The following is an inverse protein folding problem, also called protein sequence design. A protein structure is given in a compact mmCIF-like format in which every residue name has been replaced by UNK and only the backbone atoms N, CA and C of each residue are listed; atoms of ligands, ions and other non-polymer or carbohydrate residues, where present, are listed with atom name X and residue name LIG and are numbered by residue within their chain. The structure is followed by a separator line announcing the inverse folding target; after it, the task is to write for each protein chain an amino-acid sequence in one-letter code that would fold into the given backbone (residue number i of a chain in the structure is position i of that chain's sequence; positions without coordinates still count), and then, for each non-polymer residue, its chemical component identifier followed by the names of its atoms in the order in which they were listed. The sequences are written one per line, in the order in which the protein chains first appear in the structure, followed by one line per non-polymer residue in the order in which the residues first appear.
data_IF_492322548712
#
_entry.id   IF_492322548712
#
_cell.length_a   1.000
_cell.length_b   1.000
_cell.length_c   1.000
_cell.angle_alpha   90.00
_cell.angle_beta   90.00
_cell.angle_gamma   90.00
#
_symmetry.space_group_name_H-M   'P 1'
#
loop_
_entity.id
_entity.type
_entity.pdbx_description
1 polymer ?
#
# COMPACT_ATOMS: atom_id res chain seq x y z
N UNK A 1 3.82 -16.79 38.91
CA UNK A 1 3.56 -15.39 38.64
C UNK A 1 3.37 -15.08 37.06
N UNK A 2 2.05 -14.56 36.67
CA UNK A 2 1.50 -13.52 35.45
C UNK A 2 2.56 -12.48 35.31
N UNK A 3 3.33 -12.44 34.40
CA UNK A 3 3.86 -11.27 33.82
C UNK A 3 2.54 -10.38 33.20
N UNK A 4 2.63 -9.32 34.17
CA UNK A 4 1.56 -8.45 33.58
C UNK A 4 2.06 -7.62 32.91
N UNK A 5 1.78 -8.27 31.56
CA UNK A 5 2.12 -7.56 30.21
C UNK A 5 1.57 -6.00 29.83
N UNK A 6 1.92 -4.71 30.17
CA UNK A 6 1.57 -3.59 30.23
C UNK A 6 0.91 -3.41 28.47
N UNK A 7 -0.14 -2.47 28.05
CA UNK A 7 -0.42 -2.13 26.73
C UNK A 7 1.01 -1.51 26.36
N UNK A 8 1.24 -1.66 24.93
CA UNK A 8 2.43 -0.90 24.29
C UNK A 8 2.10 -0.39 22.65
N UNK A 9 0.60 0.73 22.47
CA UNK A 9 0.34 1.05 21.57
C UNK A 9 1.09 1.94 20.98
N UNK A 10 1.21 2.00 19.48
CA UNK A 10 2.40 2.29 18.33
C UNK A 10 1.37 3.95 17.46
N UNK A 11 1.81 4.70 17.83
CA UNK A 11 1.07 6.00 16.67
C UNK A 11 1.69 5.69 15.28
N UNK A 12 0.70 5.47 14.12
CA UNK A 12 1.08 5.27 12.67
C UNK A 12 0.29 6.18 11.91
N UNK A 13 -0.13 7.19 12.76
CA UNK A 13 -0.30 8.68 12.05
C UNK A 13 -1.74 9.29 13.19
N UNK A 14 -1.97 10.77 13.13
CA UNK A 14 -2.33 11.41 13.29
C UNK A 14 -2.97 12.61 12.09
N UNK A 15 -4.37 12.92 12.06
CA UNK A 15 -5.11 12.86 10.92
C UNK A 15 -5.62 14.24 11.27
N UNK A 16 -6.39 15.36 10.42
CA UNK A 16 -7.63 16.05 10.91
C UNK A 16 -8.66 15.49 9.96
N UNK A 17 -9.46 15.52 10.59
CA UNK A 17 -11.12 15.13 9.95
C UNK A 17 -11.96 15.89 10.07
N UNK A 18 -12.05 16.14 8.61
CA UNK A 18 -13.28 17.02 7.62
C UNK A 18 -14.41 17.25 8.78
N UNK A 19 -14.95 18.29 8.73
CA UNK A 19 -16.09 18.55 9.64
C UNK A 19 -17.46 17.75 9.03
N UNK A 20 -17.45 17.94 7.83
CA UNK A 20 -18.46 16.62 7.24
C UNK A 20 -18.82 15.72 7.55
N UNK A 21 -17.50 14.95 8.07
CA UNK A 21 -17.44 13.44 8.29
C UNK A 21 -17.56 13.56 9.97
N UNK A 22 -17.98 14.24 10.56
CA UNK A 22 -17.77 14.34 11.90
C UNK A 22 -19.12 14.33 12.39
N UNK A 23 -19.20 12.74 13.26
CA UNK A 23 -20.47 12.34 14.47
C UNK A 23 -19.78 12.82 15.82
N UNK A 24 -18.57 13.16 15.63
CA UNK A 24 -17.97 13.23 17.20
C UNK A 24 -16.67 14.47 16.86
N UNK A 25 -16.75 15.43 17.28
CA UNK A 25 -15.42 17.11 16.84
C UNK A 25 -14.00 16.46 17.17
N UNK A 26 -13.13 16.92 16.50
CA UNK A 26 -11.82 16.25 17.10
C UNK A 26 -10.95 15.96 15.98
N UNK A 27 -9.62 15.79 15.90
CA UNK A 27 -8.89 14.99 15.04
C UNK A 27 -8.83 13.06 16.02
N UNK A 28 -7.91 12.53 15.01
CA UNK A 28 -7.89 11.03 14.97
C UNK A 28 -6.51 10.41 14.82
N UNK A 29 -5.56 9.91 15.81
CA UNK A 29 -4.80 9.04 15.38
C UNK A 29 -5.20 7.30 15.22
N UNK A 30 -4.46 6.83 14.16
CA UNK A 30 -4.24 5.66 13.81
C UNK A 30 -3.47 4.67 14.57
N UNK A 31 -3.28 4.15 15.33
CA UNK A 31 -2.56 3.83 16.42
C UNK A 31 -3.14 1.72 16.58
N UNK A 32 -1.62 1.33 16.33
CA UNK A 32 -1.43 0.12 16.78
C UNK A 32 -1.92 -0.55 18.02
N UNK A 33 -1.97 -1.87 18.63
CA UNK A 33 -2.22 -2.73 19.59
C UNK A 33 -2.52 -3.99 19.85
N UNK A 34 -1.61 -4.47 20.24
CA UNK A 34 -0.91 -6.36 20.47
C UNK A 34 -2.37 -7.11 20.25
N UNK A 35 -3.77 -6.31 20.40
CA UNK A 35 -5.09 -7.24 20.28
C UNK A 35 -6.07 -6.61 18.79
N UNK A 36 -5.98 -5.64 18.72
CA UNK A 36 -6.80 -5.03 17.68
C UNK A 36 -6.35 -3.46 17.22
N UNK A 37 -6.03 -2.69 16.42
CA UNK A 37 -5.82 -1.30 15.65
C UNK A 37 -7.19 -0.89 16.68
N UNK A 38 -6.71 0.31 17.07
CA UNK A 38 -7.71 1.19 17.90
C UNK A 38 -7.58 2.19 17.52
N UNK A 39 -9.13 2.88 17.16
CA UNK A 39 -8.79 4.69 16.18
C UNK A 39 -9.37 4.99 17.62
N UNK A 40 -8.27 6.20 18.00
CA UNK A 40 -8.57 7.04 19.15
C UNK A 40 -8.76 7.90 18.70
N UNK A 41 -10.05 8.76 19.69
CA UNK A 41 -10.96 9.73 19.42
C UNK A 41 -10.46 11.06 20.40
N UNK A 42 -10.09 12.05 19.91
CA UNK A 42 -10.16 13.48 21.04
C UNK A 42 -11.32 13.39 21.32
N UNK A 43 -12.09 13.86 22.44
CA UNK A 43 -13.18 13.98 23.34
C UNK A 43 -13.48 15.48 24.27
N UNK A 44 -12.50 16.41 23.64
CA UNK A 44 -12.95 17.98 23.76
C UNK A 44 -13.03 18.80 22.93
N UNK A 45 -13.99 19.84 23.99
CA UNK A 45 -14.64 21.02 23.60
C UNK A 45 -14.48 21.57 22.45
N UNK A 46 -14.72 22.37 21.49
CA UNK A 46 -14.50 23.21 20.62
C UNK A 46 -13.38 24.35 21.30
N UNK A 47 -12.44 24.62 20.92
CA UNK A 47 -11.57 25.42 20.95
C UNK A 47 -11.08 26.75 19.68
N UNK A 48 -10.78 27.68 19.77
CA UNK A 48 -10.77 28.67 18.77
C UNK A 48 -9.59 28.22 17.81
N UNK A 49 -9.81 28.96 16.71
CA UNK A 49 -8.52 28.92 15.80
C UNK A 49 -7.42 29.42 16.08
N UNK A 50 -6.38 28.59 16.47
CA UNK A 50 -5.06 28.90 16.07
C UNK A 50 -4.61 27.50 15.63
N UNK A 51 -3.86 27.49 14.55
CA UNK A 51 -3.26 26.65 13.74
C UNK A 51 -1.88 25.88 14.69
N UNK A 52 -2.23 25.36 15.90
CA UNK A 52 -0.91 24.71 16.95
C UNK A 52 -1.19 23.50 16.12
N UNK A 53 0.18 23.24 15.76
CA UNK A 53 0.28 21.74 14.51
C UNK A 53 0.71 20.40 15.31
N UNK A 54 0.40 20.82 16.97
CA UNK A 54 0.98 19.43 17.52
C UNK A 54 -0.52 19.08 18.54
N UNK A 55 -0.62 17.57 18.57
CA UNK A 55 -1.68 17.24 19.58
C UNK A 55 -0.79 16.02 20.63
N UNK A 56 -1.49 15.85 22.02
CA UNK A 56 -0.60 15.03 22.94
C UNK A 56 -1.52 13.58 22.94
N UNK A 57 -1.00 12.61 22.99
CA UNK A 57 -1.33 11.09 23.10
C UNK A 57 -1.51 10.45 24.53
N UNK A 58 -2.06 10.85 25.43
CA UNK A 58 -2.05 9.53 26.63
C UNK A 58 -2.08 8.25 26.42
N UNK A 59 -1.37 7.87 27.49
CA UNK A 59 -1.08 5.97 27.41
C UNK A 59 -2.34 5.59 27.80
N UNK A 60 -3.65 5.95 28.09
CA UNK A 60 -5.11 5.72 28.19
C UNK A 60 -5.58 5.81 26.69
N UNK A 61 -4.91 6.24 25.78
CA UNK A 61 -5.55 6.62 24.66
C UNK A 61 -6.58 7.48 23.93
N UNK A 62 -5.86 8.54 25.11
CA UNK A 62 -6.88 9.96 24.60
C UNK A 62 -5.97 10.84 23.93
N UNK A 63 -6.85 11.44 22.54
CA UNK A 63 -5.87 12.97 22.26
C UNK A 63 -6.56 13.73 22.42
N UNK A 64 -5.70 15.04 22.97
CA UNK A 64 -5.76 16.19 23.42
C UNK A 64 -5.12 17.39 22.79
N UNK A 65 -6.10 18.09 22.28
CA UNK A 65 -5.63 19.23 21.53
C UNK A 65 -4.62 20.06 22.43
N UNK A 66 -3.74 20.73 22.46
CA UNK A 66 -2.67 21.81 23.16
C UNK A 66 -2.86 23.33 22.30
N UNK A 67 -3.10 24.12 23.30
CA UNK A 67 -2.48 25.19 23.71
C UNK A 67 -1.79 24.92 24.39
N UNK A 68 -0.01 25.33 23.96
CA UNK A 68 0.93 25.21 24.40
C UNK A 68 1.21 25.75 26.00
N UNK A 69 1.53 24.19 26.45
CA UNK A 69 2.73 24.77 27.25
C UNK A 69 2.79 23.67 28.70
N UNK A 70 1.83 22.58 29.00
CA UNK A 70 2.24 21.59 29.81
C UNK A 70 1.54 20.16 29.28
N UNK A 71 3.17 19.46 29.27
CA UNK A 71 2.83 17.76 28.88
C UNK A 71 2.66 17.09 29.92
N UNK A 72 1.55 16.77 29.96
CA UNK A 72 1.11 15.69 30.89
C UNK A 72 1.68 14.72 30.98
N UNK A 73 2.47 14.73 32.37
CA UNK A 73 3.28 12.99 33.16
C UNK A 73 2.04 11.76 32.09
N UNK A 74 3.07 11.34 31.29
CA UNK A 74 2.28 9.90 30.70
C UNK A 74 1.73 9.97 29.29
N UNK A 75 2.04 11.47 28.76
CA UNK A 75 1.41 11.77 27.15
C UNK A 75 2.89 12.12 26.59
N UNK A 76 3.00 11.27 24.86
CA UNK A 76 3.57 12.01 23.63
C UNK A 76 3.06 13.15 22.92
N UNK A 77 4.00 14.02 22.34
CA UNK A 77 3.96 14.56 21.26
C UNK A 77 3.52 14.00 19.86
N UNK A 78 2.40 13.86 18.76
CA UNK A 78 2.66 13.64 17.73
C UNK A 78 1.50 14.61 16.75
N UNK A 79 2.98 14.65 15.62
CA UNK A 79 2.90 15.65 14.67
C UNK A 79 1.53 15.14 14.09
N UNK A 80 0.49 16.06 13.37
CA UNK A 80 -0.24 15.98 12.50
C UNK A 80 -0.12 16.02 11.07
N UNK A 81 -0.29 14.98 10.35
CA UNK A 81 0.02 14.56 9.03
C UNK A 81 -0.71 15.73 8.01
N UNK A 82 0.16 16.54 7.63
CA UNK A 82 -0.52 17.92 6.33
C UNK A 82 -1.00 17.26 5.50
N UNK A 83 -2.23 17.65 5.09
CA UNK A 83 -3.65 17.25 4.04
C UNK A 83 -2.46 17.57 2.37
N UNK A 84 -2.77 16.89 1.58
CA UNK A 84 -1.74 17.07 0.43
C UNK A 84 -3.50 18.33 -0.18
N UNK A 85 -3.94 18.52 0.61
CA UNK A 85 -5.78 19.58 0.02
C UNK A 85 -4.82 20.78 -1.09
N UNK A 86 -5.04 20.22 -2.88
CA UNK A 86 -4.87 20.99 -3.76
C UNK A 86 -6.24 21.92 -3.41
N UNK A 87 -6.18 23.20 -3.30
CA UNK A 87 -7.69 23.81 -3.30
C UNK A 87 -8.99 23.87 -3.95
N UNK A 88 -9.58 24.46 -3.39
CA UNK A 88 -11.32 24.29 -3.63
C UNK A 88 -12.18 23.20 -3.38
N UNK A 89 -11.52 22.32 -2.48
CA UNK A 89 -13.14 21.43 -2.28
C UNK A 89 -12.72 20.27 -3.56
N UNK A 90 -12.12 19.87 -4.57
CA UNK A 90 -12.73 19.36 -5.66
C UNK A 90 -11.62 18.07 -5.75
N UNK A 91 -12.35 16.76 -4.86
CA UNK A 91 -11.94 15.75 -5.16
C UNK A 91 -11.45 14.60 -5.81
N UNK A 92 -9.75 14.35 -6.13
CA UNK A 92 -10.17 13.30 -7.50
C UNK A 92 -10.90 11.77 -7.26
N UNK A 93 -11.80 11.80 -8.73
CA UNK A 93 -12.51 10.67 -8.99
C UNK A 93 -11.64 9.63 -8.23
N UNK A 94 -10.62 9.00 -8.95
CA UNK A 94 -10.42 7.74 -8.60
C UNK A 94 -8.38 7.72 -7.48
N UNK A 95 -8.45 7.49 -6.28
CA UNK A 95 -7.38 7.04 -5.81
C UNK A 95 -6.31 5.83 -5.48
N UNK A 96 -5.43 5.52 -5.59
CA UNK A 96 -5.08 3.81 -5.24
C UNK A 96 -3.81 4.16 -4.39
N UNK A 97 -4.17 3.16 -3.10
CA UNK A 97 -3.26 2.95 -2.52
C UNK A 97 -3.08 1.80 -2.36
N UNK A 98 -1.46 1.85 -2.60
CA UNK A 98 -0.51 0.25 -2.98
C UNK A 98 -0.57 -0.14 -1.64
N UNK A 99 0.13 -1.45 -1.37
CA UNK A 99 0.29 -1.99 -0.37
C UNK A 99 1.61 -1.81 0.10
N UNK A 100 2.06 -2.02 1.30
CA UNK A 100 3.32 -1.53 1.35
C UNK A 100 4.27 -1.98 1.07
N UNK A 101 5.50 -1.30 0.31
CA UNK A 101 6.71 -2.07 -0.30
C UNK A 101 8.15 -2.41 0.85
N UNK A 102 8.11 -3.86 1.15
CA UNK A 102 8.49 -4.36 1.52
C UNK A 102 9.91 -5.26 0.83
N UNK A 103 10.82 -4.72 1.15
CA UNK A 103 12.24 -5.14 0.22
C UNK A 103 12.12 -5.42 -1.55
N UNK A 104 11.46 -4.45 -1.89
CA UNK A 104 10.78 -4.39 -2.98
C UNK A 104 12.05 -3.83 -4.14
N UNK A 105 12.14 -4.60 -5.10
CA UNK A 105 13.10 -4.38 -6.33
C UNK A 105 12.74 -5.06 -7.66
N UNK A 106 11.98 -5.08 -8.05
CA UNK A 106 10.95 -5.21 -9.05
C UNK A 106 10.52 -3.89 -9.89
N UNK A 107 10.91 -3.20 -10.41
CA UNK A 107 10.96 -1.55 -11.13
C UNK A 107 10.12 -1.93 -12.40
N UNK A 108 10.43 -2.88 -13.08
CA UNK A 108 9.54 -2.78 -14.61
C UNK A 108 7.98 -3.38 -14.21
N UNK A 109 7.93 -4.02 -13.14
CA UNK A 109 6.33 -4.42 -12.47
C UNK A 109 5.97 -3.34 -11.98
N UNK A 110 6.38 -2.54 -11.15
CA UNK A 110 6.43 -1.32 -10.19
C UNK A 110 5.79 0.23 -11.87
N UNK A 111 6.77 -0.32 -12.67
CA UNK A 111 6.18 0.70 -13.90
C UNK A 111 4.96 0.75 -14.51
N UNK A 112 4.93 -0.56 -14.99
CA UNK A 112 3.56 -1.68 -15.73
C UNK A 112 2.16 -1.33 -14.66
N UNK A 113 2.25 -1.20 -13.52
CA UNK A 113 1.38 -0.79 -12.74
C UNK A 113 1.16 -0.15 -12.59
N UNK A 114 2.43 1.39 -12.50
CA UNK A 114 1.86 2.83 -12.05
C UNK A 114 1.42 3.08 -13.65
N UNK A 115 1.82 2.87 -14.62
CA UNK A 115 1.51 3.08 -16.17
C UNK A 115 -0.07 2.75 -16.32
N UNK A 116 -0.44 1.79 -15.98
CA UNK A 116 -1.32 0.70 -16.30
C UNK A 116 -2.96 1.88 -15.46
N UNK A 117 -2.58 2.07 -14.08
CA UNK A 117 -3.40 2.97 -13.22
C UNK A 117 -4.15 4.12 -13.66
N UNK A 118 -3.06 4.93 -14.22
CA UNK A 118 -2.71 5.67 -14.69
C UNK A 118 -3.46 6.26 -16.25
N UNK A 119 -3.19 5.21 -17.00
CA UNK A 119 -3.84 5.36 -18.65
C UNK A 119 -5.36 4.55 -17.99
N UNK A 120 -5.70 3.88 -17.15
CA UNK A 120 -7.00 3.43 -16.93
C UNK A 120 -8.14 4.09 -16.05
N UNK A 121 -7.23 6.03 -15.67
CA UNK A 121 -7.99 6.76 -14.89
C UNK A 121 -7.97 7.03 -13.36
N UNK A 122 -6.73 6.46 -12.79
CA UNK A 122 -6.30 7.26 -11.65
C UNK A 122 -5.50 8.48 -11.76
N UNK A 123 -5.72 9.24 -11.09
CA UNK A 123 -4.96 10.06 -10.83
C UNK A 123 -4.39 10.70 -9.90
N UNK A 124 -4.12 10.27 -9.15
CA UNK A 124 -3.33 9.73 -7.68
C UNK A 124 -2.54 8.45 -7.39
N UNK A 125 -1.30 8.02 -7.37
CA UNK A 125 -0.94 6.72 -6.18
C UNK A 125 -0.53 7.09 -5.05
N UNK A 126 -0.34 6.39 -4.15
CA UNK A 126 0.09 6.55 -2.57
C UNK A 126 0.98 4.85 -2.65
N UNK A 127 1.88 5.38 -2.14
CA UNK A 127 3.34 4.41 -2.06
C UNK A 127 3.81 4.31 -0.76
N UNK A 128 3.09 3.78 0.38
CA UNK A 128 4.23 3.37 1.16
C UNK A 128 5.43 2.57 0.96
N UNK A 129 6.48 2.96 1.92
CA UNK A 129 8.07 2.58 1.35
C UNK A 129 8.53 2.18 2.60
N UNK A 130 8.87 0.74 2.92
CA UNK A 130 9.65 0.21 3.88
C UNK A 130 10.70 0.04 3.59
N UNK A 131 11.02 -0.54 2.68
CA UNK A 131 11.94 -1.02 1.71
C UNK A 131 12.23 -1.31 0.75
N UNK A 132 13.10 -0.49 -0.24
CA UNK A 132 12.97 -0.92 -1.49
C UNK A 132 14.44 -0.56 -2.59
N UNK A 133 14.45 -1.23 -3.69
CA UNK A 133 15.97 -1.06 -4.31
C UNK A 133 15.76 0.51 -4.59
N UNK A 134 16.99 1.07 -4.66
CA UNK A 134 17.16 2.33 -4.60
C UNK A 134 17.29 3.06 -6.14
N UNK A 135 17.38 2.11 -7.04
CA UNK A 135 16.24 2.19 -8.46
C UNK A 135 15.10 2.53 -8.41
N UNK A 136 14.01 1.42 -7.70
CA UNK A 136 12.64 1.69 -7.69
C UNK A 136 12.49 2.96 -6.61
N UNK A 137 13.08 3.40 -5.73
CA UNK A 137 13.51 4.76 -5.23
C UNK A 137 12.90 5.71 -6.06
N UNK A 138 14.40 5.77 -6.46
CA UNK A 138 14.25 6.97 -7.77
C UNK A 138 13.67 7.15 -8.98
N UNK A 139 13.37 6.24 -9.68
CA UNK A 139 12.18 5.95 -10.44
C UNK A 139 10.68 6.74 -9.73
N UNK A 140 10.02 6.16 -8.80
CA UNK A 140 8.90 7.02 -7.85
C UNK A 140 9.25 8.47 -7.56
N UNK A 141 10.90 8.86 -7.27
CA UNK A 141 10.65 9.89 -6.53
C UNK A 141 10.41 10.63 -8.10
N UNK A 142 10.84 10.38 -9.34
CA UNK A 142 10.38 11.35 -10.30
C UNK A 142 8.91 11.03 -11.14
N UNK A 143 8.37 9.97 -10.28
CA UNK A 143 6.51 10.20 -10.42
C UNK A 143 6.11 11.43 -9.41
N UNK A 144 6.75 11.41 -8.26
CA UNK A 144 6.44 12.31 -7.78
C UNK A 144 6.53 13.60 -7.17
N UNK A 145 7.58 14.01 -8.18
CA UNK A 145 8.12 15.51 -8.58
C UNK A 145 6.81 15.57 -9.39
N UNK A 146 6.45 14.63 -10.37
CA UNK A 146 5.32 14.98 -11.19
C UNK A 146 4.18 15.53 -11.25
N UNK A 147 3.97 14.74 -9.57
CA UNK A 147 2.48 14.85 -9.05
C UNK A 147 1.34 13.83 -9.15
N UNK A 148 1.78 12.51 -9.48
CA UNK A 148 1.74 11.74 -9.92
C UNK A 148 1.37 10.81 -8.73
N UNK A 149 2.81 10.03 -8.27
CA UNK A 149 2.83 9.44 -6.53
C UNK A 149 2.80 10.67 -5.59
N UNK A 150 2.66 10.00 -4.37
CA UNK A 150 2.82 10.47 -3.07
C UNK A 150 3.76 9.34 -2.29
N UNK A 151 4.85 9.61 -1.62
CA UNK A 151 6.01 8.13 -1.18
C UNK A 151 5.49 8.95 0.34
N UNK A 152 5.11 7.70 0.56
CA UNK A 152 4.88 7.56 2.53
C UNK A 152 6.20 6.67 2.51
N UNK A 153 6.26 7.43 3.81
CA UNK A 153 7.69 6.32 4.26
C UNK A 153 6.94 5.85 5.78
N UNK A 154 7.15 4.50 5.59
CA UNK A 154 6.80 3.62 6.63
C UNK A 154 7.75 2.95 6.52
N UNK A 155 8.32 3.60 8.23
CA UNK A 155 9.50 2.60 8.61
C UNK A 155 9.12 1.37 9.65
N UNK A 156 10.05 1.07 10.07
CA UNK A 156 9.97 -0.62 10.81
C UNK A 156 9.38 0.22 12.19
N UNK A 157 8.86 -0.65 12.88
CA UNK A 157 8.85 -0.26 14.53
C UNK A 157 9.51 -0.67 15.67
N UNK A 158 9.57 0.10 16.26
CA UNK A 158 10.47 -0.02 17.55
C UNK A 158 10.56 -1.60 17.74
N UNK A 159 11.89 -2.18 18.37
CA UNK A 159 12.12 -3.07 19.29
C UNK A 159 11.63 -3.11 20.49
N UNK A 160 10.68 -3.20 21.25
CA UNK A 160 10.38 -2.66 22.67
C UNK A 160 10.53 -4.22 23.34
N UNK A 161 10.73 -5.45 23.11
CA UNK A 161 11.24 -6.43 24.07
C UNK A 161 11.58 -7.26 23.15
N UNK A 162 11.71 -8.46 23.84
CA UNK A 162 12.02 -9.86 23.51
C UNK A 162 11.12 -10.26 22.16
N UNK A 163 9.85 -9.73 21.95
CA UNK A 163 9.10 -10.17 20.65
C UNK A 163 9.42 -9.21 19.51
N UNK A 164 10.21 -9.15 18.45
CA UNK A 164 10.30 -8.59 17.27
C UNK A 164 8.74 -8.25 16.66
N UNK A 165 8.26 -7.22 16.57
CA UNK A 165 6.62 -7.11 16.18
C UNK A 165 6.86 -6.89 14.31
N UNK A 166 7.99 -6.62 14.06
CA UNK A 166 8.19 -6.64 12.62
C UNK A 166 7.76 -7.93 12.21
N UNK A 167 7.97 -8.75 12.46
CA UNK A 167 7.75 -10.21 11.96
C UNK A 167 6.50 -10.39 11.84
N UNK A 168 5.85 -10.19 12.83
CA UNK A 168 4.30 -10.73 12.38
C UNK A 168 3.59 -9.71 11.54
N UNK A 169 4.38 -8.55 10.97
CA UNK A 169 3.89 -6.74 10.51
C UNK A 169 3.73 -7.29 8.73
N UNK A 170 4.37 -8.10 8.23
CA UNK A 170 3.81 -8.96 6.95
C UNK A 170 2.20 -8.51 6.69
N UNK A 171 1.22 -9.38 7.76
CA UNK A 171 -0.01 -9.48 7.08
C UNK A 171 -0.27 -8.14 7.72
N UNK A 172 -0.59 -7.71 9.14
CA UNK A 172 -1.05 -6.78 9.55
C UNK A 172 -0.45 -5.43 9.53
N UNK A 173 0.41 -5.17 8.86
CA UNK A 173 1.18 -4.00 7.97
C UNK A 173 0.14 -3.60 7.04
N UNK A 174 0.30 -4.31 6.45
CA UNK A 174 -0.74 -4.21 4.58
C UNK A 174 -1.94 -3.36 5.30
N UNK A 175 -2.47 -4.05 6.76
CA UNK A 175 -4.20 -3.39 6.76
C UNK A 175 -4.16 -2.32 7.39
N UNK A 176 -3.02 -2.10 8.25
CA UNK A 176 -2.63 -1.05 9.14
C UNK A 176 -2.31 0.29 7.86
N UNK A 177 -1.39 -0.06 6.70
CA UNK A 177 -1.35 0.95 6.24
C UNK A 177 -2.19 1.34 4.83
N UNK A 178 -2.77 0.36 4.32
CA UNK A 178 -4.10 0.65 3.42
C UNK A 178 -5.36 1.42 4.81
N UNK A 179 -5.71 1.26 5.86
CA UNK A 179 -6.26 2.03 6.78
C UNK A 179 -5.70 3.50 6.99
N UNK A 180 -4.47 3.41 7.37
CA UNK A 180 -3.46 5.05 7.41
C UNK A 180 -3.25 5.60 5.74
N UNK A 181 -3.36 4.93 4.61
CA UNK A 181 -3.22 5.48 3.35
C UNK A 181 -5.12 6.12 2.92
N UNK A 182 -5.98 5.44 3.39
CA UNK A 182 -7.55 5.91 3.77
C UNK A 182 -7.82 7.04 4.33
N UNK A 183 -7.22 7.10 5.54
CA UNK A 183 -6.97 8.44 6.51
C UNK A 183 -6.61 9.39 5.54
N UNK A 184 -5.33 9.35 4.89
CA UNK A 184 -4.48 10.47 4.33
C UNK A 184 -5.13 10.77 3.35
N UNK A 185 -6.03 9.87 2.30
CA UNK A 185 -6.12 10.30 0.74
C UNK A 185 -7.81 10.82 1.01
N UNK A 186 -8.68 10.15 1.96
CA UNK A 186 -10.04 10.89 2.03
C UNK A 186 -10.52 12.41 2.22
N UNK A 187 -9.59 13.27 2.51
CA UNK A 187 -9.76 14.87 2.09
C UNK A 187 -9.87 15.10 0.89
N UNK A 188 -9.42 14.08 0.01
CA UNK A 188 -9.24 14.71 -1.65
C UNK A 188 -9.59 13.49 -2.51
N UNK A 189 -10.60 12.42 -1.77
CA UNK A 189 -10.17 10.79 -2.44
C UNK A 189 -11.85 10.87 -2.86
N UNK A 190 -12.57 10.66 -4.15
CA UNK A 190 -13.99 9.91 -4.27
C UNK A 190 -14.13 8.55 -3.89
N UNK A 191 -13.29 7.95 -4.53
CA UNK A 191 -13.38 6.48 -4.58
C UNK A 191 -11.54 6.16 -4.30
N UNK A 192 -11.40 5.18 -3.43
CA UNK A 192 -10.27 5.06 -3.13
C UNK A 192 -10.14 2.92 -3.26
N UNK A 193 -8.96 2.95 -4.35
CA UNK A 193 -8.28 1.39 -4.71
C UNK A 193 -7.14 0.83 -3.58
N UNK A 194 -7.75 -0.47 -3.06
CA UNK A 194 -6.79 -1.08 -2.08
C UNK A 194 -5.93 -1.96 -2.85
N UNK A 195 -4.63 -1.84 -3.04
CA UNK A 195 -4.11 -3.13 -3.58
C UNK A 195 -2.50 -3.21 -4.07
N UNK A 196 -2.51 -4.88 -4.92
CA UNK A 196 -0.91 -4.85 -4.89
C UNK A 196 -0.19 -3.77 -5.94
N UNK A 197 0.69 -3.66 -6.29
CA UNK A 197 1.23 -2.90 -7.44
C UNK A 197 0.54 -3.67 -8.69
N UNK A 198 0.83 -4.64 -8.99
CA UNK A 198 1.19 -5.86 -9.60
C UNK A 198 -0.50 -6.21 -9.95
N UNK A 199 -1.78 -5.82 -9.19
CA UNK A 199 -3.01 -6.09 -9.80
C UNK A 199 -3.37 -4.93 -10.49
N UNK A 200 -4.32 -4.72 -11.24
CA UNK A 200 -4.68 -4.37 -12.50
C UNK A 200 -6.64 -4.52 -12.82
N UNK A 201 -7.54 -3.09 -11.81
CA UNK A 201 -8.64 -3.02 -12.28
C UNK A 201 -8.92 -2.64 -14.34
N UNK A 202 -9.07 -3.71 -14.89
CA UNK A 202 -9.35 -3.87 -16.34
C UNK A 202 -10.67 -4.00 -16.75
N UNK A 203 -11.42 -3.52 -17.79
CA UNK A 203 -12.77 -4.07 -18.32
C UNK A 203 -12.76 -5.46 -18.42
N UNK A 204 -13.72 -6.20 -18.28
CA UNK A 204 -13.86 -7.88 -18.27
C UNK A 204 -12.93 -8.39 -19.91
N UNK A 205 -13.17 -7.15 -20.87
CA UNK A 205 -12.77 -7.63 -22.55
C UNK A 205 -11.64 -6.40 -22.46
N UNK A 206 -10.52 -6.84 -22.42
CA UNK A 206 -9.25 -5.46 -22.48
C UNK A 206 -9.21 -5.10 -23.56
N UNK A 207 -10.09 -5.46 -24.73
CA UNK A 207 -10.26 -4.32 -26.18
C UNK A 207 -10.65 -3.58 -25.74
N UNK A 208 -11.78 -3.41 -24.73
CA UNK A 208 -12.69 -2.13 -24.32
C UNK A 208 -11.92 -1.21 -23.81
N UNK A 209 -10.49 -0.97 -23.24
CA UNK A 209 -9.64 0.06 -22.97
C UNK A 209 -9.80 1.39 -23.31
N UNK A 210 -10.30 2.20 -22.83
CA UNK A 210 -10.03 3.74 -22.78
C UNK A 210 -9.64 4.12 -21.40
N UNK A 211 -9.49 6.13 -21.80
CA UNK A 211 -8.89 6.71 -20.29
C UNK A 211 -10.10 6.72 -19.59
N UNK A 212 -10.15 6.30 -18.40
CA UNK A 212 -11.30 6.64 -17.35
C UNK A 212 -12.19 5.57 -17.39
N UNK A 213 -11.84 4.57 -18.07
CA UNK A 213 -12.80 2.89 -18.02
C UNK A 213 -12.56 2.71 -16.37
N UNK A 214 -11.95 2.35 -15.64
CA UNK A 214 -11.95 2.24 -14.05
C UNK A 214 -12.80 3.00 -13.50
N UNK A 215 -12.91 4.41 -13.63
CA UNK A 215 -14.14 5.35 -12.93
C UNK A 215 -15.34 5.02 -13.61
N UNK A 216 -15.63 4.63 -14.85
CA UNK A 216 -16.57 4.46 -15.26
C UNK A 216 -17.41 3.23 -14.61
N UNK A 217 -16.49 2.19 -14.45
CA UNK A 217 -16.93 0.80 -14.21
C UNK A 217 -16.91 0.78 -12.99
N UNK A 218 -16.61 1.61 -12.14
CA UNK A 218 -17.14 1.87 -10.78
C UNK A 218 -18.20 2.89 -10.59
N UNK A 219 -18.22 4.28 -10.64
CA UNK A 219 -19.30 4.62 -10.87
C UNK A 219 -20.36 3.95 -11.18
N UNK A 220 -20.43 2.68 -12.20
CA UNK A 220 -21.55 2.43 -12.61
C UNK A 220 -22.14 0.97 -11.49
N UNK A 221 -21.43 0.74 -10.66
CA UNK A 221 -21.29 -0.09 -9.68
C UNK A 221 -21.65 0.35 -8.29
N UNK A 222 -21.45 1.59 -8.10
CA UNK A 222 -21.99 2.50 -7.40
C UNK A 222 -23.26 2.86 -7.35
N UNK A 223 -23.41 3.01 -8.20
CA UNK A 223 -24.98 3.44 -8.59
C UNK A 223 -25.81 2.43 -8.56
N UNK A 224 -25.44 1.48 -9.35
CA UNK A 224 -26.40 -0.26 -9.11
C UNK A 224 -26.54 -0.20 -7.29
N UNK A 225 -26.03 0.27 -6.40
CA UNK A 225 -25.71 -0.42 -5.09
C UNK A 225 -25.54 1.21 -4.13
N UNK A 226 -26.40 2.09 -4.47
CA UNK A 226 -26.44 3.13 -3.67
C UNK A 226 -25.76 3.57 -2.50
N UNK A 227 -26.55 2.03 -1.68
CA UNK A 227 -25.79 1.85 -0.06
C UNK A 227 -24.59 1.16 -0.13
N UNK A 228 -23.61 0.99 -1.31
CA UNK A 228 -22.38 0.65 -0.85
C UNK A 228 -21.46 1.33 -0.76
N UNK A 229 -21.00 1.36 0.61
CA UNK A 229 -19.56 1.82 1.58
C UNK A 229 -18.13 1.62 0.60
N UNK A 230 -18.46 0.32 0.40
CA UNK A 230 -17.21 -0.70 -0.58
C UNK A 230 -17.93 -1.47 -1.44
N UNK A 231 -16.85 -2.26 -2.59
CA UNK A 231 -16.63 -3.16 -3.87
C UNK A 231 -15.90 -4.74 -3.67
N UNK A 232 -15.98 -5.46 -2.79
CA UNK A 232 -15.34 -6.93 -3.08
C UNK A 232 -15.30 -6.98 -4.04
N UNK A 233 -14.30 -6.91 -4.87
CA UNK A 233 -13.54 -7.51 -6.12
C UNK A 233 -13.16 -8.92 -6.10
N UNK A 234 -13.48 -10.08 -6.85
CA UNK A 234 -12.68 -11.24 -6.80
C UNK A 234 -11.86 -10.33 -8.20
N UNK A 235 -10.36 -11.61 -7.80
CA UNK A 235 -9.71 -11.34 -8.79
C UNK A 235 -9.46 -12.56 -9.85
N UNK A 236 -8.62 -12.07 -10.84
CA UNK A 236 -7.73 -13.26 -11.57
C UNK A 236 -6.10 -13.32 -12.14
N UNK A 237 -6.03 -14.43 -11.97
CA UNK A 237 -4.77 -14.39 -12.40
C UNK A 237 -4.69 -14.35 -13.59
N UNK A 238 -3.38 -13.60 -14.36
CA UNK A 238 -2.68 -14.18 -15.63
C UNK A 238 -1.30 -13.97 -15.29
N UNK A 239 -0.65 -14.47 -16.59
CA UNK A 239 0.58 -14.49 -16.38
C UNK A 239 1.13 -13.64 -17.47
N UNK A 240 2.50 -12.91 -17.47
CA UNK A 240 3.04 -12.22 -17.97
C UNK A 240 3.63 -13.40 -18.71
N UNK A 241 4.31 -13.45 -20.12
CA UNK A 241 5.44 -14.18 -20.86
C UNK A 241 6.64 -14.09 -19.72
N UNK A 242 7.36 -14.82 -20.03
CA UNK A 242 9.15 -14.87 -19.43
C UNK A 242 9.58 -13.81 -19.92
N UNK A 243 9.88 -12.45 -19.50
CA UNK A 243 10.15 -11.32 -20.12
C UNK A 243 12.01 -11.63 -21.09
N UNK A 244 11.97 -12.04 -22.12
CA UNK A 244 13.55 -12.00 -23.01
C UNK A 244 13.97 -10.49 -23.07
N UNK A 245 13.07 -9.87 -22.79
CA UNK A 245 13.92 -8.13 -22.55
C UNK A 245 14.52 -7.57 -21.04
N UNK A 246 13.99 -8.37 -20.26
CA UNK A 246 14.49 -8.47 -18.83
C UNK A 246 16.06 -8.70 -18.74
N UNK A 247 16.50 -9.32 -20.05
CA UNK A 247 17.86 -9.38 -20.31
C UNK A 247 18.40 -8.56 -20.89
N UNK A 248 18.30 -7.46 -21.25
CA UNK A 248 18.63 -6.17 -22.32
C UNK A 248 18.28 -5.24 -22.03
N UNK A 249 17.49 -4.44 -21.16
CA UNK A 249 17.08 -3.24 -20.32
C UNK A 249 18.00 -2.40 -19.35
N UNK A 250 18.75 -1.97 -19.79
CA UNK A 250 19.94 -1.43 -18.83
C UNK A 250 19.36 -0.21 -18.33
N UNK A 251 18.90 0.40 -19.20
CA UNK A 251 17.93 2.07 -19.00
C UNK A 251 16.42 1.71 -18.95
N UNK A 252 16.05 3.01 -18.72
CA UNK A 252 14.62 3.69 -18.45
C UNK A 252 14.14 3.97 -20.42
N UNK A 253 15.55 4.42 -21.07
CA UNK A 253 14.73 4.42 -22.42
C UNK A 253 14.57 2.96 -23.45
N UNK A 254 15.38 2.13 -22.67
CA UNK A 254 15.42 0.96 -23.42
C UNK A 254 14.17 0.13 -23.04
N UNK A 255 13.52 0.19 -21.78
CA UNK A 255 12.07 -0.41 -21.13
C UNK A 255 11.01 0.19 -21.88
N UNK A 256 10.27 -1.03 -22.26
CA UNK A 256 8.84 -0.88 -23.70
C UNK A 256 7.81 -2.09 -22.37
N UNK A 257 6.89 -2.21 -23.06
CA UNK A 257 5.66 -2.96 -22.47
C UNK A 257 5.55 -3.86 -23.71
N UNK A 258 6.29 -4.67 -24.83
CA UNK A 258 5.96 -5.29 -25.46
C UNK A 258 5.84 -6.66 -24.73
N UNK A 259 6.71 -7.08 -23.95
CA UNK A 259 5.73 -8.65 -23.90
C UNK A 259 4.67 -8.42 -23.14
N UNK A 260 3.25 -7.23 -23.01
CA UNK A 260 2.03 -7.51 -22.62
C UNK A 260 1.53 -8.32 -23.96
N UNK A 261 1.91 -8.08 -25.65
CA UNK A 261 1.38 -8.62 -26.32
C UNK A 261 1.57 -10.33 -26.43
N UNK A 262 2.94 -10.96 -25.31
CA UNK A 262 2.53 -12.09 -25.54
C UNK A 262 2.10 -12.47 -24.41
N UNK A 263 1.03 -11.88 -24.02
CA UNK A 263 0.49 -12.46 -22.35
C UNK A 263 -0.26 -13.46 -22.85
N UNK A 264 -0.41 -14.77 -22.24
CA UNK A 264 -1.02 -15.92 -23.18
C UNK A 264 -2.00 -16.45 -21.99
N UNK A 265 -2.46 -16.58 -20.77
CA UNK A 265 -3.49 -17.01 -19.87
C UNK A 265 -3.94 -16.30 -19.16
N UNK A 266 -5.52 -16.04 -19.19
CA UNK A 266 -6.10 -15.57 -18.26
C UNK A 266 -7.05 -16.76 -17.21
N UNK A 267 -6.37 -17.05 -16.29
CA UNK A 267 -7.85 -17.58 -14.97
C UNK A 267 -9.40 -17.86 -15.19
N UNK A 268 -10.00 -18.73 -15.25
CA UNK A 268 -11.19 -18.80 -15.12
C UNK A 268 -11.66 -17.75 -13.68
N UNK A 269 -12.81 -17.90 -13.53
CA UNK A 269 -13.24 -17.33 -11.89
C UNK A 269 -13.69 -18.54 -11.61
N UNK A 270 -12.75 -18.24 -10.61
CA UNK A 270 -13.15 -19.55 -9.54
C UNK A 270 -13.41 -18.64 -8.10
N UNK A 271 -14.45 -19.02 -7.28
CA UNK A 271 -14.96 -18.37 -6.59
C UNK A 271 -13.91 -18.82 -5.60
N UNK A 272 -13.07 -18.08 -5.06
CA UNK A 272 -11.87 -18.35 -4.17
C UNK A 272 -12.19 -17.33 -2.50
N UNK A 273 -12.32 -17.61 -1.80
CA UNK A 273 -13.13 -17.09 -0.88
C UNK A 273 -12.18 -15.72 0.14
N UNK A 274 -10.58 -16.33 -0.09
CA UNK A 274 -9.69 -15.39 0.67
C UNK A 274 -8.95 -14.07 -0.23
N UNK A 275 -9.12 -13.84 -1.40
CA UNK A 275 -8.06 -13.02 -1.91
C UNK A 275 -8.63 -12.19 -2.87
N UNK A 276 -9.81 -11.14 -2.20
CA UNK A 276 -10.39 -9.99 -2.79
C UNK A 276 -9.73 -8.57 -2.83
N UNK A 277 -10.03 -7.85 -3.72
CA UNK A 277 -9.63 -6.55 -3.70
C UNK A 277 -10.76 -5.35 -3.46
N UNK A 278 -10.29 -4.23 -2.25
CA UNK A 278 -11.25 -3.78 -2.16
C UNK A 278 -11.29 -2.21 -2.66
N UNK A 279 -12.58 -1.51 -3.62
CA UNK A 279 -12.70 -0.07 -3.57
C UNK A 279 -13.50 0.26 -2.50
N UNK A 280 -13.07 1.43 -2.18
CA UNK A 280 -14.14 2.28 -0.89
C UNK A 280 -14.57 3.51 -1.73
N UNK A 281 -15.57 3.98 -1.70
CA UNK A 281 -15.80 5.42 -1.09
C UNK A 281 -15.61 6.11 -0.13
N UNK A 282 -14.87 6.88 -0.16
CA UNK A 282 -13.89 7.31 0.79
C UNK A 282 -14.02 7.88 2.02
N UNK A 283 -15.92 8.69 1.43
CA UNK A 283 -16.87 9.98 2.26
C UNK A 283 -17.96 8.34 3.11
N UNK A 284 -17.64 7.10 3.10
CA UNK A 284 -18.21 6.03 3.27
C UNK A 284 -17.84 5.19 4.44
N UNK A 285 -16.75 5.06 4.78
CA UNK A 285 -15.98 3.87 5.12
C UNK A 285 -14.91 4.48 5.90
N UNK A 286 -15.06 3.92 7.37
CA UNK A 286 -13.72 4.64 8.33
C UNK A 286 -12.79 2.89 8.59
N UNK A 287 -12.42 1.64 7.99
CA UNK A 287 -11.55 0.79 7.94
C UNK A 287 -11.88 0.56 6.63
N UNK A 288 -10.22 -0.39 6.40
CA UNK A 288 -10.71 -1.20 5.34
C UNK A 288 -9.24 -2.26 5.70
N UNK A 289 -9.39 -3.20 5.05
CA UNK A 289 -8.16 -4.17 4.86
C UNK A 289 -7.72 -4.34 3.13
N UNK A 290 -7.10 -4.90 3.14
CA UNK A 290 -6.66 -5.47 1.45
C UNK A 290 -7.54 -6.30 1.11
N UNK A 291 -8.30 -7.23 1.72
CA UNK A 291 -9.32 -8.13 0.99
C UNK A 291 -11.05 -8.02 1.70
N UNK A 292 -10.92 -7.25 2.62
CA UNK A 292 -11.93 -6.69 2.93
C UNK A 292 -12.18 -5.31 3.83
N UNK A 293 -13.67 -4.83 4.55
CA UNK A 293 -13.83 -3.78 4.94
C UNK A 293 -13.93 -3.82 6.03
N UNK A 294 -13.77 -2.87 7.03
CA UNK A 294 -13.82 -2.92 8.55
C UNK A 294 -15.04 -2.56 8.79
N UNK A 295 -14.99 -1.17 9.02
CA UNK A 295 -15.87 -0.58 9.97
C UNK A 295 -16.44 0.81 8.21
N UNK A 296 -17.63 0.49 8.29
CA UNK A 296 -18.60 1.23 7.48
C UNK A 296 -19.41 2.46 8.07
N UNK A 297 -19.62 3.39 7.60
CA UNK A 297 -20.46 5.01 8.03
C UNK A 297 -21.86 4.24 8.62
N UNK A 298 -22.65 4.46 9.38
CA UNK A 298 -23.94 4.57 9.60
C UNK A 298 -25.22 4.29 7.75
N UNK A 299 -25.32 3.35 7.63
CA UNK A 299 -26.57 3.24 6.45
C UNK A 299 -25.50 2.83 5.22
N UNK A 300 -24.40 2.37 5.40
CA UNK A 300 -23.62 1.79 4.17
C UNK A 300 -23.25 0.46 4.74
N UNK A 301 -22.61 0.00 3.60
CA UNK A 301 -22.66 -2.08 3.57
C UNK A 301 -21.18 -2.18 2.60
N UNK A 302 -20.99 -3.12 2.50
CA UNK A 302 -20.32 -3.62 1.93
C UNK A 302 -20.94 -4.51 0.52
N UNK A 303 -20.25 -4.65 -0.52
CA UNK A 303 -20.95 -5.32 -1.73
C UNK A 303 -19.61 -5.82 -2.26
N UNK A 304 -20.26 -7.50 -2.59
CA UNK A 304 -19.51 -8.21 -3.24
C UNK A 304 -19.97 -7.98 -5.07
N UNK A 305 -18.70 -7.40 -5.78
CA UNK A 305 -18.80 -7.63 -7.02
C UNK A 305 -18.71 -8.99 -7.99
N UNK A 306 -19.91 -9.45 -8.42
CA UNK A 306 -19.64 -10.97 -9.32
C UNK A 306 -18.36 -10.83 -10.28
N UNK A 307 -17.66 -11.28 -10.06
CA UNK A 307 -16.37 -11.29 -10.96
C UNK A 307 -16.99 -11.45 -12.61
N UNK A 308 -18.17 -11.47 -12.99
CA UNK A 308 -18.72 -11.95 -13.90
C UNK A 308 -19.21 -10.07 -14.68
N UNK A 309 -19.10 -9.13 -13.73
CA UNK A 309 -19.75 -7.78 -13.66
C UNK A 309 -18.42 -6.97 -13.97
N UNK A 310 -17.27 -7.62 -13.03
CA UNK A 310 -15.74 -6.74 -12.68
C UNK A 310 -14.85 -7.67 -12.13
N UNK A 311 -13.65 -7.46 -12.27
CA UNK A 311 -12.32 -8.33 -11.45
C UNK A 311 -11.12 -7.79 -11.24
N UNK A 312 -10.36 -8.23 -10.54
CA UNK A 312 -9.33 -7.51 -10.50
C UNK A 312 -8.15 -8.34 -11.68
N UNK A 313 -7.25 -7.87 -12.14
CA UNK A 313 -6.16 -8.68 -12.79
C UNK A 313 -4.93 -8.48 -12.05
N UNK A 314 -4.48 -9.88 -11.66
CA UNK A 314 -3.36 -10.54 -10.90
C UNK A 314 -1.94 -10.83 -11.68
N UNK A 315 -0.91 -9.89 -11.63
CA UNK A 315 -0.03 -10.62 -12.14
C UNK A 315 0.44 -12.08 -11.49
N UNK A 316 0.62 -13.22 -12.23
CA UNK A 316 1.16 -14.29 -11.03
C UNK A 316 2.48 -14.43 -11.79
N UNK A 317 3.70 -14.91 -10.90
CA UNK A 317 4.79 -14.60 -11.39
C UNK A 317 5.55 -16.34 -11.21
N UNK A 318 4.72 -16.65 -10.59
CA UNK A 318 5.02 -18.42 -10.99
C UNK A 318 4.44 -19.28 -12.02
N UNK A 319 5.63 -19.55 -13.06
CA UNK A 319 5.62 -20.07 -14.41
C UNK A 319 4.91 -22.05 -14.36
N UNK A 320 4.95 -22.51 -12.98
CA UNK A 320 4.68 -23.61 -12.69
C UNK A 320 3.27 -24.12 -12.52
N UNK A 321 2.21 -23.80 -12.69
CA UNK A 321 0.92 -23.74 -12.97
C UNK A 321 0.11 -22.85 -14.07
N UNK A 322 0.78 -23.48 -15.19
CA UNK A 322 -0.15 -22.57 -16.34
C UNK A 322 -1.51 -23.53 -16.62
N UNK A 323 -2.40 -22.65 -16.02
CA UNK A 323 -3.70 -23.93 -16.53
C UNK A 323 -3.94 -23.89 -18.16
N UNK A 324 -3.12 -25.29 -18.36
CA UNK A 324 -3.76 -25.95 -19.75
C UNK A 324 -5.18 -25.45 -20.57
N UNK A 325 -6.12 -25.29 -19.98
CA UNK A 325 -7.49 -25.02 -20.40
C UNK A 325 -7.84 -23.69 -20.26
N UNK A 326 -7.04 -22.44 -20.39
CA UNK A 326 -7.46 -20.89 -20.26
C UNK A 326 -7.68 -20.42 -21.49
N UNK A 327 -8.24 -19.33 -21.17
CA UNK A 327 -8.21 -18.73 -22.28
C UNK A 327 -7.65 -17.52 -22.83
N UNK A 328 -6.93 -17.08 -24.22
CA UNK A 328 -5.85 -16.17 -23.93
C UNK A 328 -6.63 -14.92 -23.95
N UNK A 329 -5.57 -14.02 -23.38
CA UNK A 329 -6.00 -12.42 -22.76
C UNK A 329 -5.17 -11.69 -23.74
N UNK A 330 -6.08 -10.42 -24.80
CA UNK A 330 -5.13 -9.46 -25.56
C UNK A 330 -5.45 -8.66 -24.93
N UNK A 331 -3.86 -8.19 -24.36
CA UNK A 331 -3.64 -6.91 -24.36
C UNK A 331 -3.41 -5.94 -25.43
N UNK A 332 -2.95 -6.03 -26.70
CA UNK A 332 -2.48 -4.92 -27.28
C UNK A 332 -2.66 -3.32 -27.60
N UNK A 333 -4.31 -3.06 -26.75
CA UNK A 333 -4.50 -2.12 -27.11
C UNK A 333 -4.03 -1.31 -25.58
N UNK A 334 -3.72 -1.74 -24.31
CA UNK A 334 -3.39 -1.69 -22.99
C UNK A 334 -1.61 -1.61 -24.07
N UNK A 335 -0.88 -2.49 -24.62
CA UNK A 335 0.42 -2.23 -24.57
C UNK A 335 0.60 -0.62 -25.54
N UNK A 336 -0.17 -0.33 -26.84
CA UNK A 336 -0.59 0.55 -27.40
C UNK A 336 -0.58 1.63 -26.67
N UNK A 337 -1.16 2.12 -25.97
CA UNK A 337 -2.01 2.94 -25.04
C UNK A 337 -0.13 3.15 -23.85
N UNK A 338 0.18 2.16 -23.50
CA UNK A 338 0.98 1.99 -22.62
C UNK A 338 2.37 2.51 -22.86
N UNK A 339 2.78 2.36 -24.28
CA UNK A 339 4.08 2.41 -24.98
C UNK A 339 3.90 4.01 -25.63
N UNK A 340 2.95 4.52 -26.17
CA UNK A 340 2.43 6.00 -25.95
C UNK A 340 2.82 6.80 -24.77
N UNK A 341 2.42 6.76 -24.10
CA UNK A 341 2.24 7.40 -22.13
C UNK A 341 3.62 7.34 -21.94
N UNK A 342 4.35 6.20 -22.09
CA UNK A 342 5.81 5.98 -21.57
C UNK A 342 6.83 6.43 -22.13
N UNK A 343 6.84 6.43 -24.05
CA UNK A 343 7.51 7.32 -24.69
C UNK A 343 7.00 8.84 -24.32
N UNK A 344 6.35 9.16 -24.25
CA UNK A 344 5.91 10.85 -23.83
C UNK A 344 6.57 11.10 -22.46
N UNK A 345 6.36 10.05 -21.22
CA UNK A 345 7.62 10.52 -20.22
C UNK A 345 8.73 10.41 -20.47
N UNK A 346 8.94 9.76 -20.95
CA UNK A 346 10.75 9.62 -21.54
C UNK A 346 11.20 11.27 -21.99
N UNK A 347 10.65 11.75 -22.98
CA UNK A 347 10.68 12.74 -23.38
C UNK A 347 10.50 14.20 -22.86
N UNK A 348 9.31 14.04 -22.00
CA UNK A 348 9.22 14.96 -21.45
C UNK A 348 9.46 15.30 -19.57
N UNK A 349 8.96 14.19 -18.96
CA UNK A 349 9.39 14.07 -17.74
C UNK A 349 10.22 13.61 -17.24
N UNK A 350 10.95 12.33 -18.07
CA UNK A 350 12.13 11.54 -17.34
C UNK A 350 13.23 11.60 -18.37
N UNK A 351 13.55 13.07 -18.77
CA UNK A 351 14.58 13.23 -19.89
C UNK A 351 16.03 13.42 -19.33
N UNK A 352 16.34 13.76 -18.24
CA UNK A 352 17.32 13.81 -17.16
C UNK A 352 17.88 12.44 -17.29
N UNK A 353 17.04 10.91 -16.92
CA UNK A 353 16.85 10.05 -16.05
C UNK A 353 17.03 8.71 -17.45
N UNK A 354 16.44 9.10 -18.54
CA UNK A 354 16.21 8.13 -19.39
C UNK A 354 17.49 7.41 -19.98
N UNK A 355 18.32 8.19 -19.99
CA UNK A 355 19.34 7.10 -20.80
C UNK A 355 20.83 7.35 -19.37
N UNK A 356 21.06 8.03 -18.70
CA UNK A 356 21.96 8.36 -18.26
C UNK A 356 22.00 7.19 -16.78
N UNK A 357 21.21 6.87 -16.43
CA UNK A 357 21.26 6.22 -15.42
C UNK A 357 20.86 4.44 -15.48
N UNK A 358 22.15 3.82 -15.24
CA UNK A 358 22.42 2.52 -15.40
C UNK A 358 21.20 1.65 -14.08
N UNK A 359 20.49 1.15 -14.31
CA UNK A 359 19.63 0.38 -13.67
C UNK A 359 20.10 -1.36 -13.38
N UNK A 360 19.40 -1.54 -12.05
CA UNK A 360 19.94 -2.95 -11.56
C UNK A 360 18.99 -3.61 -12.22
N UNK A 361 18.97 -4.90 -12.74
CA UNK A 361 18.47 -6.27 -13.30
C UNK A 361 17.06 -6.35 -12.42
N UNK A 362 16.52 -6.53 -12.84
CA UNK A 362 15.03 -6.94 -12.41
C UNK A 362 15.30 -8.40 -12.50
N UNK A 363 15.41 -9.46 -11.73
CA UNK A 363 15.76 -10.95 -11.87
C UNK A 363 14.37 -11.67 -11.82
N UNK A 364 13.12 -12.21 -12.73
CA UNK A 364 12.90 -13.23 -12.61
C UNK A 364 13.30 -14.83 -11.95
N UNK A 365 14.84 -15.15 -11.75
CA UNK A 365 15.46 -15.99 -11.11
C UNK A 365 14.83 -16.36 -9.67
N UNK A 366 14.42 -14.78 -9.02
CA UNK A 366 14.13 -14.80 -7.79
C UNK A 366 12.83 -15.16 -7.44
N UNK A 367 12.04 -15.69 -8.64
CA UNK A 367 10.66 -16.30 -7.88
C UNK A 367 10.75 -17.82 -7.85
N UNK A 368 11.60 -18.20 -8.96
CA UNK A 368 12.04 -19.86 -8.44
C UNK A 368 12.49 -19.94 -7.51
N UNK A 369 13.38 -19.31 -6.83
CA UNK A 369 13.47 -19.33 -5.30
C UNK A 369 12.53 -18.70 -4.53
N UNK A 370 11.39 -18.10 -4.85
CA UNK A 370 10.64 -17.23 -3.93
C UNK A 370 9.31 -19.21 -4.10
N UNK A 371 9.35 -19.65 -5.03
CA UNK A 371 8.37 -20.69 -4.82
C UNK A 371 9.26 -21.43 -4.23
N UNK A 372 10.61 -22.04 -4.41
CA UNK A 372 11.18 -23.12 -3.78
C UNK A 372 11.17 -22.62 -2.40
N UNK A 373 10.97 -21.54 -1.69
CA UNK A 373 11.06 -21.06 -0.18
C UNK A 373 9.86 -21.34 0.09
N UNK A 374 8.66 -20.54 -0.30
CA UNK A 374 7.10 -21.47 -0.20
C UNK A 374 7.08 -22.78 -0.13
N UNK A 375 7.07 -23.60 -1.09
CA UNK A 375 7.07 -24.83 -0.88
C UNK A 375 7.66 -25.63 0.59
N UNK A 376 9.07 -24.79 0.97
CA UNK A 376 10.23 -25.40 1.87
C UNK A 376 8.59 -24.93 3.44
N UNK A 377 8.62 -23.60 3.22
CA UNK A 377 7.31 -23.05 4.33
C UNK A 377 6.10 -23.63 4.43
N UNK A 378 5.46 -23.83 3.41
CA UNK A 378 4.44 -24.85 3.12
C UNK A 378 4.73 -27.08 3.99
N UNK A 379 5.70 -26.77 3.53
CA UNK A 379 6.24 -28.15 4.02
C UNK A 379 6.45 -28.21 5.06
N UNK A 380 6.69 -27.08 6.23
CA UNK A 380 6.97 -26.82 7.48
C UNK A 380 5.80 -26.55 8.16
N UNK A 381 4.65 -25.85 7.42
CA UNK A 381 3.47 -25.95 8.01
C UNK A 381 2.73 -26.88 7.99
N UNK A 382 2.95 -27.83 6.72
CA UNK A 382 2.32 -29.31 7.40
C UNK A 382 2.92 -30.18 8.81
N UNK A 383 4.08 -29.58 8.85
CA UNK A 383 4.90 -30.70 9.93
C UNK A 383 4.23 -30.82 11.52
N UNK A 384 3.66 -29.89 11.66
CA UNK A 384 2.96 -29.46 12.94
C UNK A 384 3.71 -29.15 14.26
N UNK A 385 5.05 -28.82 13.84
CA UNK A 385 5.78 -28.33 14.83
C UNK A 385 5.80 -26.51 14.60
N UNK A 386 5.35 -25.92 15.81
CA UNK A 386 5.51 -24.35 15.80
C UNK A 386 6.82 -23.97 15.36
N UNK A 387 6.88 -23.52 13.74
CA UNK A 387 8.27 -23.22 13.48
C UNK A 387 8.34 -21.79 13.91
N UNK A 388 9.41 -20.93 14.36
CA UNK A 388 9.78 -19.74 14.28
C UNK A 388 9.22 -19.15 12.99
N UNK A 389 8.40 -18.33 12.84
CA UNK A 389 7.07 -18.77 11.49
C UNK A 389 7.91 -17.96 10.71
N UNK A 390 8.80 -18.71 9.36
CA UNK A 390 9.83 -17.86 8.18
C UNK A 390 8.70 -17.66 7.67
N UNK A 391 8.31 -16.49 7.54
CA UNK A 391 7.30 -15.69 6.15
C UNK A 391 8.25 -15.19 5.15
N UNK A 392 7.50 -15.56 4.07
CA UNK A 392 8.14 -15.20 2.63
C UNK A 392 9.04 -14.14 2.96
N UNK A 393 9.16 -12.78 3.47
CA UNK A 393 10.35 -12.33 3.48
C UNK A 393 11.77 -12.75 3.88
N UNK A 394 11.45 -13.64 4.90
CA UNK A 394 12.78 -13.71 5.70
C UNK A 394 13.33 -15.30 4.12
N UNK A 395 12.69 -15.86 3.68
CA UNK A 395 12.88 -16.43 1.41
C UNK A 395 13.85 -14.97 0.97
N UNK A 396 12.99 -14.16 0.96
CA UNK A 396 13.43 -13.19 -0.05
C UNK A 396 14.56 -12.47 0.23
N UNK A 397 14.99 -12.14 1.95
CA UNK A 397 16.12 -11.49 2.09
C UNK A 397 17.41 -12.54 2.06
N UNK A 398 17.13 -13.54 2.27
CA UNK A 398 18.23 -14.84 2.45
C UNK A 398 19.13 -14.78 1.16
N UNK A 399 17.61 -14.26 -0.02
CA UNK A 399 18.50 -14.49 -1.36
C UNK A 399 19.58 -13.36 -1.20
N UNK A 400 21.07 -13.49 -1.73
CA UNK A 400 21.68 -12.20 -1.67
C UNK A 400 21.82 -11.64 -3.41
N UNK A 401 21.28 -10.49 -3.42
CA UNK A 401 21.44 -9.52 -4.55
C UNK A 401 21.95 -8.72 -3.93
N UNK A 402 23.22 -8.00 -4.79
CA UNK A 402 24.18 -7.46 -4.82
C UNK A 402 23.89 -6.16 -5.37
N UNK A 403 23.10 -5.63 -4.51
CA UNK A 403 22.12 -3.94 -5.19
C UNK A 403 22.05 -3.11 -3.91
N UNK A 404 21.94 -1.78 -4.43
CA UNK A 404 21.95 -0.51 -3.47
C UNK A 404 20.33 -0.03 -3.06
N UNK A 405 20.02 -0.18 -1.70
CA UNK A 405 18.93 -0.48 -0.69
C UNK A 405 18.34 1.06 -0.47
N UNK A 406 17.40 1.39 -0.37
CA UNK A 406 16.80 2.88 0.16
C UNK A 406 15.92 1.88 1.47
N UNK A 407 15.38 2.41 2.88
CA UNK A 407 14.50 2.27 3.57
C UNK A 407 14.30 3.69 4.13
N UNK A 408 12.35 3.40 4.81
CA UNK A 408 11.90 4.11 5.58
C UNK A 408 13.23 4.47 7.03
N UNK A 409 14.08 5.03 7.61
CA UNK A 409 14.03 5.32 8.87
C UNK A 409 13.12 6.31 9.95
N UNK A 410 13.32 6.39 11.34
CA UNK A 410 12.56 6.89 12.47
C UNK A 410 13.13 6.88 13.54
N UNK A 411 13.14 8.17 14.07
CA UNK A 411 13.37 8.40 15.80
C UNK A 411 11.62 7.88 16.31
N UNK A 412 11.73 7.16 16.98
CA UNK A 412 10.83 6.78 18.20
C UNK A 412 10.93 6.91 19.21
N UNK A 413 9.89 8.48 19.93
CA UNK A 413 9.49 8.80 21.38
C UNK A 413 9.02 7.53 21.65
N UNK A 414 8.91 7.68 23.49
CA UNK A 414 8.65 6.85 24.36
C UNK A 414 7.64 7.61 25.62
N UNK A 415 6.40 7.16 25.64
CA UNK A 415 5.66 7.87 27.08
C UNK A 415 5.19 6.49 28.07
N UNK A 416 5.51 6.82 29.31
CA UNK A 416 5.81 5.49 30.12
C UNK A 416 4.48 6.43 31.21
N UNK A 417 3.20 5.43 31.17
CA UNK A 417 2.43 5.99 32.39
C UNK A 417 2.96 5.06 33.62
N UNK A 418 3.54 5.21 34.86
CA UNK A 418 3.20 4.23 35.88
C UNK A 418 2.71 3.30 36.60
N UNK A 419 1.45 2.70 35.81
CA UNK A 419 1.25 1.37 35.66
C UNK A 419 1.48 0.69 34.58
N UNK A 420 2.62 0.71 33.98
CA UNK A 420 3.19 -0.34 33.14
C UNK A 420 2.85 -0.27 31.53
N UNK A 421 1.99 0.60 31.36
CA UNK A 421 2.08 0.89 29.68
C UNK A 421 2.62 1.78 29.02
N UNK A 422 2.91 1.56 27.74
CA UNK A 422 3.42 2.62 27.04
C UNK A 422 3.09 2.83 25.82
N UNK A 423 3.30 4.69 25.28
CA UNK A 423 3.06 4.64 23.79
C UNK A 423 4.36 4.96 23.49
N UNK A 424 4.08 4.90 21.93
CA UNK A 424 5.56 5.30 20.73
C UNK A 424 4.76 5.77 19.82
N UNK A 425 5.71 7.10 19.50
CA UNK A 425 5.14 7.50 18.02
C UNK A 425 6.14 8.21 17.78
N UNK A 426 5.96 8.86 16.33
CA UNK A 426 7.44 9.62 15.40
C UNK A 426 8.07 10.58 16.51
N UNK A 427 9.41 11.02 16.75
CA UNK A 427 9.87 12.49 17.08
C UNK A 427 9.92 13.40 15.93
N UNK A 428 10.31 13.04 14.56
CA UNK A 428 10.50 13.57 13.63
C UNK A 428 9.88 12.95 12.24
N UNK A 429 9.60 13.59 11.76
CA UNK A 429 9.41 12.97 10.50
C UNK A 429 10.52 11.92 10.12
N UNK A 430 9.79 10.96 9.19
CA UNK A 430 10.66 9.56 9.29
C UNK A 430 10.96 10.02 7.66
N UNK A 431 12.26 9.50 7.56
CA UNK A 431 13.45 9.81 6.04
C UNK A 431 13.74 8.95 5.50
N UNK A 432 14.32 8.68 4.10
CA UNK A 432 14.72 7.72 3.48
C UNK A 432 16.50 7.65 3.56
N UNK A 433 16.85 6.48 4.54
CA UNK A 433 18.41 6.05 4.26
C UNK A 433 18.81 5.45 3.57
N UNK A 434 19.95 5.30 3.37
CA UNK A 434 20.83 3.85 2.61
C UNK A 434 20.04 2.63 4.27
N UNK A 435 19.89 1.68 3.14
CA UNK A 435 20.03 0.14 3.71
C UNK A 435 20.74 -0.75 4.03
N UNK A 436 20.81 -1.76 4.42
CA UNK A 436 21.94 -2.99 4.09
C UNK A 436 21.57 -3.38 2.87
N UNK A 437 22.21 -4.28 2.16
CA UNK A 437 22.63 -5.18 1.05
C UNK A 437 21.20 -5.95 1.05
N UNK A 438 20.55 -6.41 -0.07
CA UNK A 438 19.17 -7.36 -0.21
C UNK A 438 18.41 -6.35 0.10
N UNK A 439 17.87 -5.51 0.49
CA UNK A 439 16.90 -4.38 0.73
C UNK A 439 16.17 -4.72 2.36
N UNK A 440 17.30 -5.59 3.04
CA UNK A 440 16.98 -6.25 4.71
C UNK A 440 17.02 -5.20 5.69
N UNK A 441 15.79 -4.92 6.19
CA UNK A 441 16.30 -4.22 7.02
C UNK A 441 16.33 -5.60 8.21
N UNK A 442 17.19 -5.39 8.83
CA UNK A 442 17.43 -6.89 9.91
C UNK A 442 15.90 -6.95 10.75
N UNK A 443 15.36 -8.74 10.66
CA UNK A 443 14.22 -8.93 11.39
C UNK A 443 14.38 -9.91 12.16
N UNK A 444 15.75 -9.73 12.98
CA UNK A 444 16.14 -10.70 14.12
C UNK A 444 16.37 -10.03 15.11
#
# INVERSE_FOLDING_TARGET
MSKNIGRRPIVLGAFHRLKEEKNLEGDYAVVYSDKIPKFLFNKGNPISWGWSSNTQLTTNGNLLSTDLINQKEGSIAVQLEESLFFNEGKKYPLVVCIAPMYTYTDWQIMLMGIETWIALGAQKIIFPIQSASADTVFILKEYERIGIVHLRKWPKWPLLSDVNPNGLVLSRGIEESHVNCLHFVKPFAEMVVFTDIDDMLMPLDPMKIHSGVNIEILRSIFREHPNAGSLLFEHRDFIPPETAQGELSQSLSDFNFAFLHQTKWKTKCKIWRMKTRVVVNASRVDSVNMHETGIHRFGYAQVRVPCRRAHFYHLRHSFKNIALNEWPIKLDLLQYKLEKQWKQRLNFNFTKIATEKKLTRSSVESFADFDNCMIAINEEHWSLRVSRCLTPHVCYSRMARNMSCVAAVADYGFSYSGNGDYVSALRNEAEFGPSELNCNFDFL
#
